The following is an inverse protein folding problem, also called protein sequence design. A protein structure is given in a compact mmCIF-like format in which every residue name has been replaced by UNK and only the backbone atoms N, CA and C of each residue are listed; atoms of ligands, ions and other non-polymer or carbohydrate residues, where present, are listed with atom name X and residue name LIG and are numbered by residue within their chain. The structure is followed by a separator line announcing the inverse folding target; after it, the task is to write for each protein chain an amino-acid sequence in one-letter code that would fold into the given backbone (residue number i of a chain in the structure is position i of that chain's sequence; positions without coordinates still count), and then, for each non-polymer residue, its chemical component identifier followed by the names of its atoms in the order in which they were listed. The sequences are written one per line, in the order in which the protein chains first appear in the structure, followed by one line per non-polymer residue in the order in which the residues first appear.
data_IF_974285090352
#
_entry.id   IF_974285090352
#
_cell.length_a   1.000
_cell.length_b   1.000
_cell.length_c   1.000
_cell.angle_alpha   90.00
_cell.angle_beta   90.00
_cell.angle_gamma   90.00
#
_symmetry.space_group_name_H-M   'P 1'
#
loop_
_entity.id
_entity.type
_entity.pdbx_description
1 polymer ?
#
# COMPACT_ATOMS: atom_id res chain seq x y z
N UNK A 1 9.26 46.75 -0.88
CA UNK A 1 9.25 45.44 -1.13
C UNK A 1 11.10 44.94 -1.63
N UNK A 2 11.80 44.00 -0.63
CA UNK A 2 13.18 43.68 -0.98
C UNK A 2 13.28 42.37 -2.26
N UNK A 3 14.52 42.69 -2.85
CA UNK A 3 14.72 41.81 -4.22
C UNK A 3 14.40 40.76 -3.94
N UNK A 4 14.65 39.63 -2.46
CA UNK A 4 14.34 38.99 -1.94
C UNK A 4 12.52 38.20 -2.04
N UNK A 5 12.07 39.08 -1.85
CA UNK A 5 10.67 39.24 -1.87
C UNK A 5 10.12 39.18 -3.33
N UNK A 6 10.74 39.91 -4.23
CA UNK A 6 10.35 40.36 -5.55
C UNK A 6 10.62 38.73 -6.27
N UNK A 7 11.85 37.66 -5.59
CA UNK A 7 12.11 36.47 -6.28
C UNK A 7 11.15 35.32 -5.89
N UNK A 8 10.80 35.47 -4.74
CA UNK A 8 10.09 34.97 -3.92
C UNK A 8 8.55 34.57 -4.53
N UNK A 9 8.29 35.32 -4.87
CA UNK A 9 6.74 35.87 -5.68
C UNK A 9 6.80 35.55 -7.03
N UNK A 10 7.89 35.98 -8.23
CA UNK A 10 8.27 35.28 -8.98
C UNK A 10 8.23 33.81 -9.03
N UNK A 11 9.27 33.06 -8.46
CA UNK A 11 9.34 31.70 -8.25
C UNK A 11 7.60 31.06 -8.14
N UNK A 12 7.06 31.43 -7.12
CA UNK A 12 5.57 30.87 -6.94
C UNK A 12 4.57 31.15 -8.38
N UNK A 13 4.88 31.91 -9.16
CA UNK A 13 4.41 31.92 -10.60
C UNK A 13 4.48 30.77 -11.28
N UNK A 14 3.62 29.52 -11.13
CA UNK A 14 3.93 28.32 -12.18
C UNK A 14 3.69 28.72 -13.80
N UNK A 15 5.13 28.52 -14.66
CA UNK A 15 5.23 28.74 -15.94
C UNK A 15 5.24 27.41 -16.62
N UNK A 16 4.12 26.75 -16.99
CA UNK A 16 3.77 25.78 -17.55
C UNK A 16 5.03 25.60 -18.73
N UNK A 17 5.13 24.72 -19.12
CA UNK A 17 5.92 24.39 -20.28
C UNK A 17 5.68 23.23 -20.73
N UNK A 18 5.71 23.41 -22.23
CA UNK A 18 4.85 22.21 -22.98
C UNK A 18 6.28 20.96 -22.85
N UNK A 19 5.11 19.93 -22.98
CA UNK A 19 5.99 18.23 -22.53
C UNK A 19 6.26 18.36 -24.14
N UNK A 20 6.23 18.57 -25.09
CA UNK A 20 6.67 18.49 -26.36
C UNK A 20 7.78 18.63 -26.89
N UNK A 21 8.51 20.26 -26.00
CA UNK A 21 10.15 20.34 -25.94
C UNK A 21 10.43 19.76 -26.52
N UNK A 22 10.93 19.74 -27.70
CA UNK A 22 12.81 19.35 -28.04
C UNK A 22 13.64 19.59 -27.19
N UNK A 23 14.28 18.68 -26.42
CA UNK A 23 15.42 18.90 -25.41
C UNK A 23 16.67 18.23 -26.34
N UNK A 24 17.80 18.71 -25.45
CA UNK A 24 19.23 18.00 -26.13
C UNK A 24 19.80 18.75 -27.14
N UNK A 25 21.16 18.28 -27.36
CA UNK A 25 21.60 19.02 -28.51
C UNK A 25 21.68 18.90 -30.15
N UNK A 26 20.73 17.58 -30.20
CA UNK A 26 20.23 17.22 -31.44
C UNK A 26 18.80 17.22 -31.69
N UNK A 27 18.09 17.89 -30.71
CA UNK A 27 16.45 17.78 -30.68
C UNK A 27 15.98 16.81 -30.72
N UNK A 28 16.41 16.14 -30.47
CA UNK A 28 15.54 14.10 -31.27
C UNK A 28 15.19 14.02 -29.55
N UNK A 29 14.96 14.42 -28.76
CA UNK A 29 13.90 13.83 -27.29
C UNK A 29 13.46 15.17 -27.18
N UNK A 30 11.50 14.44 -26.46
CA UNK A 30 11.37 15.22 -26.00
C UNK A 30 10.97 15.50 -24.83
N UNK A 31 10.85 16.62 -23.84
CA UNK A 31 10.90 16.86 -22.42
C UNK A 31 9.71 15.81 -21.61
N UNK A 32 8.95 15.10 -22.40
CA UNK A 32 7.96 14.09 -21.58
C UNK A 32 8.98 12.91 -21.63
N UNK A 33 9.92 12.40 -22.63
CA UNK A 33 10.25 11.26 -22.72
C UNK A 33 11.33 11.39 -21.58
N UNK A 34 11.61 12.43 -20.57
CA UNK A 34 12.73 12.33 -19.66
C UNK A 34 12.56 12.44 -18.35
N UNK A 35 10.52 12.96 -18.34
CA UNK A 35 10.12 12.82 -16.87
C UNK A 35 9.58 11.41 -16.43
N UNK A 36 10.24 10.76 -15.54
CA UNK A 36 10.15 9.19 -14.83
C UNK A 36 8.73 9.27 -15.03
N UNK A 37 7.52 8.14 -14.59
CA UNK A 37 6.78 8.34 -14.75
C UNK A 37 6.43 8.21 -13.12
N UNK A 38 5.79 8.32 -12.64
CA UNK A 38 5.26 8.19 -10.84
C UNK A 38 4.27 6.86 -10.37
N UNK A 39 4.55 6.08 -12.10
CA UNK A 39 3.33 4.59 -11.58
C UNK A 39 4.12 3.84 -11.05
N UNK A 40 3.68 2.82 -10.78
CA UNK A 40 4.62 1.29 -10.22
C UNK A 40 4.74 0.66 -11.08
N UNK A 41 6.18 0.13 -10.82
CA UNK A 41 6.95 -0.54 -11.90
C UNK A 41 6.17 -1.82 -11.53
N UNK A 42 6.26 -2.60 -13.30
CA UNK A 42 6.07 -3.85 -13.06
C UNK A 42 6.22 -5.00 -12.47
N UNK A 43 7.90 -4.79 -12.19
CA UNK A 43 8.13 -5.88 -10.99
C UNK A 43 7.51 -5.00 -9.56
N UNK A 44 7.31 -4.09 -9.05
CA UNK A 44 7.04 -3.58 -7.86
C UNK A 44 5.58 -4.27 -7.92
N UNK A 45 4.33 -4.16 -9.03
CA UNK A 45 3.18 -4.73 -8.97
C UNK A 45 3.16 -6.49 -8.99
N UNK A 46 4.23 -6.90 -9.07
CA UNK A 46 4.10 -8.11 -9.61
C UNK A 46 4.62 -8.30 -7.74
N UNK A 47 5.55 -8.28 -7.33
CA UNK A 47 5.77 -8.35 -6.07
C UNK A 47 4.56 -8.14 -4.95
N UNK A 48 3.70 -6.90 -4.86
CA UNK A 48 2.83 -7.01 -4.34
C UNK A 48 1.84 -7.94 -4.48
N UNK A 49 1.18 -8.19 -5.66
CA UNK A 49 0.40 -9.47 -6.15
C UNK A 49 0.91 -11.38 -5.64
N UNK A 50 2.03 -11.12 -5.56
CA UNK A 50 2.69 -12.34 -5.40
C UNK A 50 2.32 -12.73 -3.82
N UNK A 51 2.77 -11.23 -3.18
CA UNK A 51 2.57 -11.28 -1.40
C UNK A 51 1.13 -11.41 -0.98
N UNK A 52 0.01 -10.22 -1.60
CA UNK A 52 -1.41 -10.58 -1.45
C UNK A 52 -1.67 -12.11 -2.10
N UNK A 53 -0.77 -13.28 -2.62
CA UNK A 53 -1.30 -14.56 -2.93
C UNK A 53 -0.81 -15.16 -1.90
N UNK A 54 0.31 -14.93 -1.08
CA UNK A 54 1.08 -15.77 -0.33
C UNK A 54 0.29 -15.01 1.44
N UNK A 55 -0.30 -14.15 1.64
CA UNK A 55 -1.31 -13.79 2.35
C UNK A 55 -2.55 -14.61 2.28
N UNK A 56 -2.69 -14.83 1.42
CA UNK A 56 -4.32 -15.39 1.08
C UNK A 56 -4.06 -16.67 1.60
N UNK A 57 -2.94 -17.28 1.30
CA UNK A 57 -2.58 -18.88 1.74
C UNK A 57 -2.69 -19.19 3.46
N UNK A 58 -1.76 -18.14 3.69
CA UNK A 58 -1.39 -17.89 4.94
C UNK A 58 -3.00 -17.98 5.75
N UNK A 59 -3.70 -17.38 5.76
CA UNK A 59 -4.91 -17.07 6.04
C UNK A 59 -5.77 -17.89 6.09
N UNK A 60 -5.56 -19.46 4.94
CA UNK A 60 -6.12 -20.50 4.84
C UNK A 60 -6.05 -21.11 6.55
N UNK A 61 -4.98 -21.03 6.86
CA UNK A 61 -4.63 -21.85 7.93
C UNK A 61 -5.54 -21.55 9.72
N UNK A 62 -6.16 -20.29 9.33
CA UNK A 62 -6.70 -20.19 10.55
C UNK A 62 -7.98 -20.84 10.44
N UNK A 63 -8.81 -20.42 11.37
CA UNK A 63 -10.16 -21.08 11.43
C UNK A 63 -11.32 -19.81 10.67
N UNK A 64 -12.49 -20.37 9.93
CA UNK A 64 -12.87 -19.23 9.43
C UNK A 64 -13.45 -18.51 9.56
N UNK A 65 -13.95 -17.94 11.43
CA UNK A 65 -13.76 -17.12 11.64
C UNK A 65 -13.01 -16.19 12.26
N UNK A 66 -11.65 -16.66 12.22
CA UNK A 66 -10.22 -16.10 12.49
C UNK A 66 -10.01 -15.13 10.74
N UNK A 67 -10.28 -15.72 9.86
CA UNK A 67 -10.23 -15.59 8.73
C UNK A 67 -11.32 -14.56 8.58
N UNK A 68 -12.69 -14.45 8.79
CA UNK A 68 -13.41 -13.49 8.61
C UNK A 68 -13.29 -12.38 9.19
N UNK A 69 -12.99 -12.49 10.33
CA UNK A 69 -11.99 -10.78 11.33
C UNK A 69 -10.94 -10.26 10.88
N UNK A 70 -10.03 -11.13 10.37
CA UNK A 70 -8.83 -10.28 9.83
C UNK A 70 -9.12 -10.08 8.06
N UNK A 71 -9.80 -10.43 7.75
CA UNK A 71 -10.17 -9.96 6.63
C UNK A 71 -10.75 -9.08 6.67
N UNK A 72 -11.43 -8.68 7.05
CA UNK A 72 -12.73 -7.30 7.34
C UNK A 72 -11.29 -6.14 8.25
N UNK A 73 -10.99 -6.81 9.12
CA UNK A 73 -10.11 -5.62 10.12
C UNK A 73 -8.50 -4.78 9.51
N UNK A 74 -8.19 -5.97 8.02
CA UNK A 74 -6.91 -5.09 7.23
C UNK A 74 -7.50 -4.89 5.65
N UNK A 75 -9.26 -5.19 5.43
CA UNK A 75 -9.16 -4.95 4.32
C UNK A 75 -9.01 -5.77 3.23
N UNK A 76 -8.86 -7.08 3.32
CA UNK A 76 -7.98 -7.81 2.67
C UNK A 76 -9.60 -8.29 1.35
N UNK A 77 -10.89 -7.92 1.70
CA UNK A 77 -11.51 -8.48 0.48
C UNK A 77 -12.37 -6.91 -0.34
N UNK A 78 -12.56 -6.44 0.48
CA UNK A 78 -12.53 -4.62 -0.33
C UNK A 78 -12.05 -3.65 -0.05
N UNK A 79 -10.68 -3.79 0.45
CA UNK A 79 -9.92 -2.40 0.51
C UNK A 79 -10.12 -1.54 1.58
N UNK A 80 -10.90 -2.20 2.38
CA UNK A 80 -12.01 -1.83 3.52
C UNK A 80 -11.57 -1.72 5.20
N UNK A 81 -11.04 -0.93 5.48
CA UNK A 81 -10.58 -1.68 6.95
C UNK A 81 -11.73 -0.96 8.27
N UNK A 82 -12.64 -2.30 8.67
CA UNK A 82 -13.67 -2.05 9.55
C UNK A 82 -12.94 -1.87 11.02
N UNK A 83 -13.69 -1.52 11.65
CA UNK A 83 -13.53 -1.70 13.31
C UNK A 83 -13.99 -3.16 14.17
N UNK A 84 -13.37 -2.81 14.95
CA UNK A 84 -13.94 -4.71 16.08
C UNK A 84 -15.23 -3.92 16.04
N UNK A 85 -16.16 -3.08 16.45
CA UNK A 85 -17.42 -2.68 16.60
C UNK A 85 -18.35 -3.25 15.58
N UNK A 86 -18.15 -2.61 14.06
CA UNK A 86 -18.72 -2.55 13.10
C UNK A 86 -18.32 -4.02 12.46
N UNK A 87 -17.30 -5.01 12.83
CA UNK A 87 -17.01 -6.54 13.05
C UNK A 87 -17.99 -7.15 13.54
N UNK A 88 -17.85 -6.99 14.74
CA UNK A 88 -18.98 -7.44 15.79
C UNK A 88 -20.89 -6.92 15.87
N UNK A 89 -20.81 -6.10 14.86
CA UNK A 89 -21.93 -6.18 14.65
C UNK A 89 -22.29 -7.14 13.45
N UNK A 90 -21.53 -6.98 12.21
CA UNK A 90 -21.86 -8.06 11.44
C UNK A 90 -21.62 -9.58 11.16
N UNK A 91 -20.63 -9.91 12.18
CA UNK A 91 -20.40 -11.06 13.18
C UNK A 91 -21.37 -11.88 13.97
N UNK A 92 -22.56 -10.34 14.96
CA UNK A 92 -23.01 -10.66 15.81
C UNK A 92 -22.29 -11.37 17.27
N UNK A 93 -20.98 -10.64 17.34
CA UNK A 93 -20.25 -11.10 18.67
C UNK A 93 -20.48 -9.67 19.05
N UNK A 94 -19.38 -9.48 20.26
CA UNK A 94 -19.38 -8.56 21.23
C UNK A 94 -17.94 -7.72 20.92
N UNK A 95 -18.13 -6.80 20.65
CA UNK A 95 -16.34 -5.82 20.68
C UNK A 95 -15.19 -7.03 21.11
N UNK A 96 -15.70 -7.12 22.63
CA UNK A 96 -14.35 -7.67 22.87
C UNK A 96 -14.20 -9.23 22.65
N UNK A 97 -14.94 -9.85 22.09
CA UNK A 97 -14.74 -11.30 21.29
C UNK A 97 -14.36 -11.16 19.99
N UNK A 98 -14.22 -10.08 19.70
CA UNK A 98 -13.91 -10.05 17.92
C UNK A 98 -12.28 -9.64 18.38
N UNK A 99 -12.13 -8.60 19.51
CA UNK A 99 -10.63 -8.42 19.61
C UNK A 99 -9.93 -9.73 19.93
N UNK A 100 -10.42 -10.26 21.06
CA UNK A 100 -10.08 -12.12 21.29
C UNK A 100 -9.67 -12.98 20.25
N UNK A 101 -10.30 -12.79 19.25
CA UNK A 101 -10.28 -13.78 17.77
C UNK A 101 -9.37 -12.98 17.18
N UNK A 102 -9.05 -11.93 16.80
CA UNK A 102 -8.14 -10.95 16.52
C UNK A 102 -6.73 -11.08 16.85
N UNK A 103 -6.65 -11.12 18.26
CA UNK A 103 -5.55 -12.00 18.67
C UNK A 103 -5.10 -13.13 19.07
N UNK A 104 -5.62 -14.09 18.76
CA UNK A 104 -5.41 -15.40 18.84
C UNK A 104 -5.22 -15.20 17.09
N UNK A 105 -5.91 -15.49 16.56
CA UNK A 105 -5.53 -14.77 14.74
C UNK A 105 -3.64 -14.21 14.80
N UNK A 106 -3.43 -13.46 14.71
CA UNK A 106 -2.22 -12.81 15.07
C UNK A 106 -1.19 -13.49 15.58
N UNK A 107 -1.46 -13.96 16.85
CA UNK A 107 -0.57 -15.29 17.85
C UNK A 107 -0.07 -16.01 16.55
N UNK A 108 -1.45 -16.95 15.75
CA UNK A 108 -1.02 -17.66 14.98
C UNK A 108 -0.31 -17.51 13.87
N UNK A 109 -0.48 -16.45 13.45
CA UNK A 109 0.31 -15.91 11.96
C UNK A 109 1.70 -16.05 12.45
N UNK A 110 2.08 -15.02 13.81
CA UNK A 110 3.30 -14.67 14.51
C UNK A 110 4.13 -16.37 14.68
N UNK A 111 3.62 -17.08 14.42
CA UNK A 111 4.63 -18.46 14.52
C UNK A 111 5.96 -18.46 13.42
N UNK A 112 7.27 -19.05 13.63
CA UNK A 112 8.01 -18.88 12.64
C UNK A 112 7.83 -19.39 11.67
N UNK A 113 6.99 -20.81 11.55
CA UNK A 113 6.59 -21.10 10.30
C UNK A 113 5.86 -20.41 9.20
N UNK A 114 5.53 -20.02 9.58
CA UNK A 114 4.43 -18.68 9.05
C UNK A 114 5.22 -17.45 8.93
N UNK A 115 5.41 -16.85 9.75
CA UNK A 115 6.31 -15.72 9.47
C UNK A 115 7.10 -15.65 8.53
N UNK A 116 8.10 -17.03 8.30
CA UNK A 116 9.15 -17.16 7.24
C UNK A 116 8.65 -17.05 5.70
N UNK A 117 7.32 -17.05 5.91
CA UNK A 117 7.32 -17.54 4.43
C UNK A 117 6.49 -15.80 3.51
N UNK A 118 6.69 -14.93 4.70
CA UNK A 118 6.28 -13.24 4.50
C UNK A 118 7.23 -12.73 4.67
N UNK A 119 8.52 -13.27 5.66
CA UNK A 119 9.43 -12.44 5.69
C UNK A 119 10.80 -11.35 4.88
N UNK A 120 10.26 -12.56 3.53
CA UNK A 120 11.47 -11.98 2.43
C UNK A 120 10.52 -10.55 1.60
N UNK A 121 9.19 -10.56 2.02
CA UNK A 121 8.65 -9.47 1.25
C UNK A 121 9.01 -8.20 2.10
N UNK A 122 9.28 -8.28 3.38
CA UNK A 122 9.76 -7.24 4.32
C UNK A 122 11.04 -6.74 4.25
N UNK A 123 11.86 -7.82 3.82
CA UNK A 123 13.48 -7.14 3.11
C UNK A 123 13.56 -6.86 1.79
N UNK A 124 12.24 -7.13 0.90
CA UNK A 124 12.13 -6.15 -0.24
C UNK A 124 11.63 -4.73 -0.27
N UNK A 125 11.00 -4.44 0.74
CA UNK A 125 10.34 -3.21 1.00
C UNK A 125 11.38 -2.46 1.84
N UNK A 126 12.38 -2.65 2.54
CA UNK A 126 13.34 -1.96 3.65
C UNK A 126 14.41 -1.51 2.56
#
# INVERSE_FOLDING_TARGET
MTAAQVREVLMKIPRSVSLEVKVGKEKDTELVDLLESEDISPEENLAVESLRRDIGVLLKDLTEREQQVIKLRYGFEDGVAYSLADIGRALELSRERVRQIEAKALQKLRQPRRRNQIRDYFESLT
#
